data_IF_187338200957
#
_entry.id   IF_187338200957
#
_cell.length_a   1.000
_cell.length_b   1.000
_cell.length_c   1.000
_cell.angle_alpha   90.00
_cell.angle_beta   90.00
_cell.angle_gamma   90.00
#
_symmetry.space_group_name_H-M   'P 1'
#
loop_
_entity.id
_entity.type
_entity.pdbx_description
1 polymer ?
#
# COMPACT_ATOMS: atom_id res chain seq x y z
N UNK A 1 -25.39 -31.82 20.30
CA UNK A 1 -24.66 -31.63 18.87
C UNK A 1 -24.51 -30.00 18.52
N UNK A 2 -25.89 -29.35 18.41
CA UNK A 2 -26.22 -28.13 18.11
C UNK A 2 -24.95 -27.16 18.86
N UNK A 3 -25.13 -26.93 19.92
CA UNK A 3 -24.23 -25.95 20.56
C UNK A 3 -22.99 -26.79 20.83
N UNK A 4 -22.43 -27.41 20.74
CA UNK A 4 -21.11 -28.26 20.70
C UNK A 4 -20.28 -27.24 19.55
N UNK A 5 -20.98 -27.02 17.96
CA UNK A 5 -20.67 -26.74 16.67
C UNK A 5 -20.87 -25.33 16.84
N UNK A 6 -21.42 -24.64 17.68
CA UNK A 6 -21.39 -23.08 18.08
C UNK A 6 -20.50 -22.81 18.42
N UNK A 7 -19.78 -23.52 19.70
CA UNK A 7 -18.50 -23.49 20.36
C UNK A 7 -17.24 -23.82 19.74
N UNK A 8 -17.55 -24.67 18.86
CA UNK A 8 -16.27 -24.76 17.46
C UNK A 8 -15.84 -23.65 16.53
N UNK A 9 -17.35 -23.04 15.74
CA UNK A 9 -17.26 -22.20 15.02
C UNK A 9 -16.92 -20.97 15.49
N UNK A 10 -17.45 -20.52 16.94
CA UNK A 10 -16.97 -19.67 17.79
C UNK A 10 -15.19 -19.43 18.13
N UNK A 11 -15.19 -20.74 18.76
CA UNK A 11 -13.13 -21.20 18.80
C UNK A 11 -12.86 -20.37 17.72
N UNK A 12 -12.88 -21.24 16.66
CA UNK A 12 -11.88 -21.20 15.23
C UNK A 12 -11.97 -19.65 15.27
N UNK A 13 -12.97 -18.88 14.74
CA UNK A 13 -12.96 -17.46 14.56
C UNK A 13 -12.31 -16.48 15.74
N UNK A 14 -12.72 -16.79 16.82
CA UNK A 14 -12.12 -15.79 17.98
C UNK A 14 -10.61 -16.04 18.21
N UNK A 15 -10.51 -17.62 17.27
CA UNK A 15 -8.49 -18.24 17.43
C UNK A 15 -7.77 -17.42 16.94
N UNK A 16 -8.72 -17.41 15.48
CA UNK A 16 -8.11 -16.88 14.53
C UNK A 16 -7.84 -15.12 14.66
N UNK A 17 -8.96 -14.54 14.91
CA UNK A 17 -8.59 -12.88 15.45
C UNK A 17 -7.82 -12.77 15.86
N UNK A 18 -7.98 -13.26 17.64
CA UNK A 18 -6.82 -12.74 18.60
C UNK A 18 -5.30 -13.21 17.68
N UNK A 19 -5.19 -14.47 17.34
CA UNK A 19 -3.62 -14.61 17.05
C UNK A 19 -2.93 -13.87 15.78
N UNK A 20 -4.34 -13.22 14.93
CA UNK A 20 -3.30 -12.45 14.09
C UNK A 20 -3.32 -10.77 14.70
N UNK A 21 -3.98 -10.63 15.96
CA UNK A 21 -3.65 -9.21 16.61
C UNK A 21 -2.51 -9.54 17.70
N UNK A 22 -2.38 -10.33 18.06
CA UNK A 22 -1.69 -11.22 18.82
C UNK A 22 -0.03 -11.06 18.13
N UNK A 23 -0.15 -11.32 16.57
CA UNK A 23 0.94 -11.32 15.80
C UNK A 23 1.31 -9.39 15.30
N UNK A 24 0.28 -8.53 15.34
CA UNK A 24 0.67 -7.64 14.99
C UNK A 24 0.92 -6.60 16.39
N UNK A 25 0.80 -6.89 17.37
CA UNK A 25 1.09 -6.65 18.91
C UNK A 25 2.84 -7.25 18.78
N UNK A 26 2.94 -7.97 18.43
CA UNK A 26 4.31 -8.72 18.88
C UNK A 26 5.18 -7.55 17.41
N UNK A 27 4.91 -7.22 16.50
CA UNK A 27 5.74 -5.79 16.02
C UNK A 27 5.89 -4.65 16.54
N UNK A 28 4.55 -4.56 17.29
CA UNK A 28 4.58 -3.03 18.04
C UNK A 28 5.68 -3.44 19.62
N UNK A 29 5.65 -4.70 19.95
CA UNK A 29 6.65 -5.02 21.39
C UNK A 29 7.59 -4.83 20.91
N UNK A 30 8.45 -5.63 19.80
CA UNK A 30 9.36 -5.77 19.51
C UNK A 30 10.24 -4.40 19.00
N UNK A 31 9.32 -4.17 18.36
CA UNK A 31 9.54 -2.45 17.43
C UNK A 31 9.76 -1.40 18.59
N UNK A 32 9.13 -1.28 19.59
CA UNK A 32 9.24 -0.35 20.79
C UNK A 32 10.48 -0.60 21.20
N UNK A 33 11.07 -2.15 21.83
CA UNK A 33 12.21 -2.54 22.54
C UNK A 33 12.90 -1.61 21.50
N UNK A 34 13.01 -1.97 20.36
CA UNK A 34 14.49 -1.96 19.27
C UNK A 34 14.44 -0.32 18.79
N UNK A 35 13.48 0.70 19.67
CA UNK A 35 13.41 1.94 19.64
C UNK A 35 12.51 2.41 18.71
N UNK A 36 11.93 1.94 17.98
CA UNK A 36 10.79 2.36 16.81
C UNK A 36 9.58 2.87 17.49
N UNK A 37 9.25 3.73 16.82
CA UNK A 37 8.18 4.50 17.25
C UNK A 37 6.90 4.14 16.79
N UNK A 38 5.67 4.08 17.27
CA UNK A 38 4.35 3.77 16.96
C UNK A 38 3.62 4.42 15.88
N UNK A 39 3.28 4.40 15.10
CA UNK A 39 2.51 5.00 14.30
C UNK A 39 0.92 4.52 14.09
N UNK A 40 0.47 3.47 13.88
CA UNK A 40 -0.67 3.25 14.15
C UNK A 40 -0.94 1.15 13.61
N UNK A 41 -2.18 0.83 14.28
CA UNK A 41 -2.44 0.40 14.27
C UNK A 41 -3.26 -0.63 13.59
N UNK A 42 -3.63 -1.31 12.25
CA UNK A 42 -5.31 -1.52 11.59
C UNK A 42 -5.35 -2.82 11.60
N UNK A 43 -6.64 -3.16 12.09
CA UNK A 43 -7.26 -4.01 12.66
C UNK A 43 -8.91 -4.56 11.57
N UNK A 44 -8.63 -4.98 11.02
CA UNK A 44 -10.02 -5.03 9.99
C UNK A 44 -10.14 -3.42 9.03
N UNK A 45 -11.07 -2.85 9.63
CA UNK A 45 -11.73 -1.99 9.42
C UNK A 45 -11.11 -0.48 10.36
N UNK A 46 -10.82 -0.81 11.54
CA UNK A 46 -10.58 -0.07 12.22
C UNK A 46 -9.14 0.66 12.22
N UNK A 47 -8.54 1.21 12.68
CA UNK A 47 -7.16 2.21 12.33
C UNK A 47 -6.94 2.80 13.87
N UNK A 48 -6.18 2.54 14.67
CA UNK A 48 -5.51 3.42 15.69
C UNK A 48 -4.72 3.81 15.57
N UNK A 49 -4.36 5.38 15.18
CA UNK A 49 -3.53 5.94 14.54
C UNK A 49 -2.84 6.81 15.74
N UNK A 50 -1.41 7.49 15.82
CA UNK A 50 -1.02 8.14 16.98
C UNK A 50 -0.47 9.22 16.14
N UNK A 51 -1.52 10.73 16.36
CA UNK A 51 -1.09 11.55 15.39
C UNK A 51 -0.90 13.09 17.14
N UNK A 52 -0.11 13.50 16.67
CA UNK A 52 0.67 14.85 17.40
C UNK A 52 0.74 14.58 19.02
N UNK A 53 0.73 13.38 19.83
CA UNK A 53 0.71 12.77 20.96
C UNK A 53 -1.02 12.36 21.43
N UNK A 54 -2.13 12.77 20.41
CA UNK A 54 -3.21 12.40 20.86
C UNK A 54 -3.24 10.60 19.99
N UNK A 55 -3.91 9.20 20.57
CA UNK A 55 -4.69 8.49 19.72
C UNK A 55 -6.15 8.52 19.59
N UNK A 56 -6.20 8.67 18.46
CA UNK A 56 -7.58 8.56 17.58
C UNK A 56 -7.57 7.34 16.87
N UNK A 57 -9.11 6.69 17.13
CA UNK A 57 -9.08 5.59 16.13
C UNK A 57 -10.88 6.21 15.33
N UNK A 58 -10.27 5.40 13.71
CA UNK A 58 -10.94 5.94 13.00
C UNK A 58 -11.66 4.70 12.24
N UNK A 59 -12.28 4.55 11.61
CA UNK A 59 -12.73 3.45 10.53
C UNK A 59 -12.28 4.19 8.86
N UNK A 60 -11.73 3.14 8.41
CA UNK A 60 -11.12 3.38 7.13
C UNK A 60 -11.70 2.48 6.21
N UNK A 61 -11.77 2.97 4.37
CA UNK A 61 -12.76 1.73 3.21
C UNK A 61 -11.64 0.31 3.02
N UNK A 62 -10.36 0.96 3.28
CA UNK A 62 -9.52 -0.34 3.48
C UNK A 62 -9.75 -1.35 4.47
N UNK A 63 -9.43 -2.95 4.07
CA UNK A 63 -9.54 -3.78 5.03
C UNK A 63 -7.99 -4.24 5.54
N UNK A 64 -7.42 -4.66 6.51
CA UNK A 64 -6.11 -5.09 6.37
C UNK A 64 -5.98 -5.09 8.15
N UNK A 65 -4.49 -6.00 8.30
CA UNK A 65 -4.10 -6.68 9.71
C UNK A 65 -2.93 -6.07 9.42
N UNK A 66 -3.05 -4.61 9.98
CA UNK A 66 -0.99 -4.24 9.83
C UNK A 66 -0.56 -3.33 11.02
N UNK A 67 0.67 -3.49 11.66
CA UNK A 67 1.02 -2.60 12.73
C UNK A 67 2.21 -1.96 11.82
N UNK A 68 1.94 -0.53 12.04
CA UNK A 68 3.15 0.38 11.15
C UNK A 68 3.88 0.95 12.29
N UNK A 69 5.23 0.95 12.26
CA UNK A 69 6.21 1.91 12.95
C UNK A 69 7.17 2.36 12.56
N UNK A 70 7.77 3.83 13.00
CA UNK A 70 8.47 4.28 12.04
C UNK A 70 10.08 4.29 12.91
N UNK A 71 11.10 4.45 12.19
CA UNK A 71 12.04 4.53 12.64
C UNK A 71 13.06 5.50 13.38
N UNK A 72 13.61 5.52 14.14
CA UNK A 72 14.63 6.64 14.65
C UNK A 72 15.56 7.46 13.41
N UNK A 73 16.01 6.43 12.75
CA UNK A 73 17.24 6.78 11.90
C UNK A 73 17.11 5.90 10.70
N UNK A 74 17.58 6.55 9.38
CA UNK A 74 17.23 5.43 8.27
C UNK A 74 18.52 4.20 8.74
N UNK A 75 19.21 4.30 9.39
CA UNK A 75 19.89 3.19 10.26
C UNK A 75 19.52 2.43 11.14
N UNK A 76 18.63 2.58 11.62
CA UNK A 76 17.76 1.82 12.57
C UNK A 76 17.58 0.03 12.27
N UNK A 77 18.05 -0.51 13.09
CA UNK A 77 17.85 -1.74 12.81
C UNK A 77 16.38 -2.56 12.58
N UNK A 78 15.88 -2.96 11.57
CA UNK A 78 14.42 -3.59 11.36
C UNK A 78 14.04 -4.68 11.75
N UNK A 79 15.36 -5.62 12.07
CA UNK A 79 15.11 -7.20 12.34
C UNK A 79 14.14 -7.02 13.04
N UNK A 80 14.36 -6.86 14.34
CA UNK A 80 13.39 -7.50 15.64
C UNK A 80 12.03 -7.23 15.23
N UNK A 81 12.35 -5.97 14.47
CA UNK A 81 10.42 -5.21 14.31
C UNK A 81 9.73 -5.89 13.59
N UNK A 82 10.38 -6.70 11.92
CA UNK A 82 9.93 -7.16 11.26
C UNK A 82 9.74 -9.04 11.87
N UNK A 83 10.37 -9.68 12.36
CA UNK A 83 10.36 -11.04 13.68
C UNK A 83 9.08 -10.61 14.62
N UNK A 84 8.68 -9.54 15.05
CA UNK A 84 8.43 -9.41 16.09
C UNK A 84 6.74 -9.95 16.36
N UNK A 85 6.17 -10.49 15.45
CA UNK A 85 5.10 -10.70 15.05
C UNK A 85 4.98 -12.63 15.52
N UNK A 86 5.97 -13.03 14.83
CA UNK A 86 5.72 -14.83 14.51
C UNK A 86 6.79 -14.90 16.00
N UNK A 87 7.60 -14.07 16.68
CA UNK A 87 8.14 -15.09 17.92
C UNK A 87 6.78 -14.51 18.94
N UNK A 88 5.83 -13.49 18.90
CA UNK A 88 4.83 -13.51 20.06
C UNK A 88 3.98 -14.81 19.54
N UNK A 89 3.81 -15.24 18.05
CA UNK A 89 2.76 -16.33 18.35
C UNK A 89 3.16 -17.36 18.74
N UNK A 90 4.95 -17.94 18.36
CA UNK A 90 5.26 -18.80 18.84
C UNK A 90 5.03 -18.96 19.97
N UNK A 91 5.58 -18.17 20.96
CA UNK A 91 5.33 -18.19 22.34
C UNK A 91 3.67 -18.14 23.10
N UNK A 92 2.84 -17.93 22.12
CA UNK A 92 1.20 -18.03 22.12
C UNK A 92 0.87 -19.57 22.20
N UNK A 93 1.68 -20.30 21.24
CA UNK A 93 1.61 -21.54 20.72
C UNK A 93 2.18 -22.32 22.17
N UNK A 94 3.54 -22.03 22.70
CA UNK A 94 3.97 -22.67 23.35
C UNK A 94 3.46 -23.05 24.72
N UNK A 95 2.75 -21.89 25.27
CA UNK A 95 2.01 -21.71 26.30
C UNK A 95 0.84 -22.16 26.25
N UNK A 96 -0.30 -22.14 24.78
CA UNK A 96 -1.45 -22.99 24.60
C UNK A 96 -1.47 -24.07 24.45
N UNK A 97 0.00 -24.80 24.17
CA UNK A 97 0.18 -26.46 23.97
C UNK A 97 0.57 -26.82 25.69
N UNK A 98 1.25 -25.82 26.89
CA UNK A 98 1.58 -26.03 27.87
C UNK A 98 0.34 -26.36 28.32
N UNK A 99 -0.80 -25.56 28.49
CA UNK A 99 -2.18 -25.39 29.37
C UNK A 99 -3.45 -26.78 28.55
N UNK A 100 -2.65 -27.25 27.41
CA UNK A 100 -3.36 -28.55 26.82
C UNK A 100 -2.85 -29.90 27.43
N UNK A 101 -1.73 -30.08 27.89
CA UNK A 101 -0.85 -31.24 28.16
C UNK A 101 -1.30 -30.98 29.82
N UNK A 102 -0.80 -29.79 30.70
CA UNK A 102 -0.65 -29.13 32.23
C UNK A 102 -1.77 -29.22 33.12
N UNK A 103 -2.94 -28.98 32.41
CA UNK A 103 -3.83 -28.61 33.15
C UNK A 103 -5.46 -29.46 32.77
N UNK A 104 -6.09 -29.93 33.57
CA UNK A 104 -7.41 -30.41 33.09
C UNK A 104 -8.79 -29.32 32.67
N UNK A 105 -9.01 -29.18 31.36
CA UNK A 105 -9.61 -28.31 31.10
C UNK A 105 -11.41 -28.75 30.74
N UNK A 106 -12.37 -27.93 30.76
CA UNK A 106 -13.52 -28.59 30.35
C UNK A 106 -13.31 -28.78 28.91
N UNK A 107 -14.44 -29.84 28.30
CA UNK A 107 -14.31 -29.72 26.80
C UNK A 107 -14.38 -28.82 25.71
N UNK A 108 -15.30 -27.27 26.32
CA UNK A 108 -15.55 -26.10 25.95
C UNK A 108 -14.48 -25.75 25.88
N UNK A 109 -13.52 -25.15 26.92
CA UNK A 109 -12.10 -24.71 27.10
C UNK A 109 -11.24 -25.21 26.47
N UNK A 110 -11.00 -26.48 26.20
CA UNK A 110 -9.81 -26.99 25.66
C UNK A 110 -10.34 -26.69 24.04
N UNK A 111 -11.57 -27.39 23.55
CA UNK A 111 -11.91 -26.46 22.09
C UNK A 111 -11.10 -25.27 21.78
N UNK A 112 -11.50 -23.88 22.94
CA UNK A 112 -10.78 -23.05 22.50
C UNK A 112 -9.33 -22.49 22.23
N UNK A 113 -8.87 -23.11 23.51
CA UNK A 113 -7.25 -23.43 23.54
C UNK A 113 -6.48 -23.81 22.78
N UNK A 114 -7.30 -25.23 22.23
CA UNK A 114 -6.67 -26.01 20.95
C UNK A 114 -6.82 -25.27 19.63
N UNK A 115 -7.95 -24.45 18.94
CA UNK A 115 -8.22 -23.59 18.31
C UNK A 115 -7.06 -22.48 18.42
N UNK A 116 -7.22 -22.02 19.69
CA UNK A 116 -6.40 -20.68 19.70
C UNK A 116 -4.75 -21.17 19.48
N UNK A 117 -4.30 -22.18 19.77
CA UNK A 117 -2.65 -22.61 19.21
C UNK A 117 -2.83 -23.72 18.02
N UNK A 118 -3.78 -24.31 17.34
CA UNK A 118 -3.59 -25.00 16.02
C UNK A 118 -3.29 -23.44 15.31
N UNK A 119 -4.46 -22.28 15.01
CA UNK A 119 -3.87 -21.08 14.98
C UNK A 119 -2.98 -20.09 15.27
N UNK A 120 -2.32 -20.63 16.05
CA UNK A 120 -0.72 -19.44 16.24
C UNK A 120 0.26 -20.57 15.72
N UNK A 121 0.06 -21.81 15.46
CA UNK A 121 0.52 -22.77 14.89
C UNK A 121 0.78 -22.14 13.70
N UNK A 122 -0.62 -22.26 12.82
CA UNK A 122 -0.53 -21.74 10.84
C UNK A 122 -0.05 -20.74 11.12
N UNK A 123 -0.25 -19.49 11.49
CA UNK A 123 -0.25 -17.92 11.43
C UNK A 123 1.55 -17.68 11.15
N UNK A 124 2.14 -18.85 12.73
CA UNK A 124 3.59 -18.77 12.59
C UNK A 124 4.36 -19.56 11.18
N UNK A 125 3.95 -19.85 10.85
CA UNK A 125 4.57 -20.57 9.53
C UNK A 125 4.19 -20.46 8.86
N UNK A 126 2.81 -19.54 8.41
CA UNK A 126 2.98 -18.34 7.28
C UNK A 126 3.73 -17.35 6.94
N UNK A 127 4.41 -17.10 8.37
CA UNK A 127 4.76 -15.79 8.02
C UNK A 127 6.18 -16.00 8.47
N UNK A 128 6.84 -17.15 9.04
CA UNK A 128 7.91 -17.74 9.25
C UNK A 128 8.71 -18.21 8.39
N UNK A 129 7.98 -18.81 7.23
CA UNK A 129 8.64 -19.01 6.10
C UNK A 129 8.66 -18.21 5.55
N UNK A 130 10.09 -18.01 4.62
CA UNK A 130 10.32 -16.83 3.76
C UNK A 130 9.26 -17.34 2.50
N UNK A 131 8.33 -16.33 1.97
CA UNK A 131 7.59 -16.17 0.62
C UNK A 131 7.02 -14.80 0.44
N UNK A 132 7.67 -14.97 -1.05
CA UNK A 132 7.71 -13.73 -2.26
C UNK A 132 6.81 -13.84 -3.54
N UNK A 133 5.85 -14.59 -3.09
CA UNK A 133 4.39 -14.84 -4.20
C UNK A 133 4.06 -13.86 -4.16
N UNK A 134 3.04 -12.96 -3.10
CA UNK A 134 2.85 -11.75 -3.36
C UNK A 134 3.85 -10.59 -2.43
N UNK A 135 3.27 -9.61 -1.74
CA UNK A 135 4.57 -9.07 -1.20
C UNK A 135 5.36 -9.63 0.08
N UNK A 136 6.56 -9.45 0.27
CA UNK A 136 7.31 -10.12 1.01
C UNK A 136 6.78 -10.36 1.99
N UNK A 137 6.65 -11.46 3.16
CA UNK A 137 6.18 -12.09 4.10
C UNK A 137 7.45 -11.95 5.18
N UNK A 138 6.88 -11.39 6.75
CA UNK A 138 8.24 -11.40 7.54
C UNK A 138 9.27 -12.05 7.58
N UNK A 139 9.53 -13.69 7.45
CA UNK A 139 10.43 -13.64 7.17
C UNK A 139 11.50 -13.54 6.15
N UNK A 140 10.33 -13.45 5.01
CA UNK A 140 11.31 -12.66 3.37
C UNK A 140 11.52 -11.16 3.49
N UNK A 141 10.84 -10.85 4.38
CA UNK A 141 11.41 -9.16 4.91
C UNK A 141 12.70 -8.93 5.42
N UNK A 142 12.32 -9.87 6.67
CA UNK A 142 14.01 -10.14 7.46
C UNK A 142 14.81 -10.32 6.56
N UNK A 143 14.79 -11.74 5.49
CA UNK A 143 16.15 -11.84 5.18
C UNK A 143 16.56 -11.33 4.19
N UNK A 144 15.67 -10.31 3.35
CA UNK A 144 15.94 -9.01 2.60
C UNK A 144 17.05 -7.83 3.19
N UNK A 145 16.45 -7.31 4.31
CA UNK A 145 16.83 -6.48 4.96
C UNK A 145 18.47 -6.86 5.54
N UNK A 146 18.36 -7.97 6.09
CA UNK A 146 19.22 -8.49 6.55
C UNK A 146 20.77 -8.74 5.70
N UNK A 147 20.41 -9.30 4.48
CA UNK A 147 21.21 -9.51 3.12
C UNK A 147 21.69 -7.63 2.54
N UNK A 148 21.22 -6.94 2.61
CA UNK A 148 21.84 -5.77 1.74
C UNK A 148 21.33 -4.46 2.86
N UNK A 149 22.77 -3.80 3.02
CA UNK A 149 21.82 -2.05 3.35
C UNK A 149 21.22 -0.97 2.98
N UNK A 150 21.24 -1.47 1.81
CA UNK A 150 20.46 -0.02 0.96
C UNK A 150 18.83 -0.26 0.73
N UNK A 151 18.49 -1.90 0.64
CA UNK A 151 17.02 -2.27 1.03
C UNK A 151 16.73 -2.18 2.32
N UNK A 152 17.71 -2.55 3.49
CA UNK A 152 17.01 -1.73 4.85
C UNK A 152 16.75 -0.10 4.59
N UNK A 153 17.94 0.45 4.12
CA UNK A 153 17.51 1.98 4.17
C UNK A 153 16.22 2.25 3.29
N UNK A 154 15.86 1.88 2.56
CA UNK A 154 14.62 1.85 1.47
C UNK A 154 13.23 1.74 1.93
N UNK A 155 13.37 0.77 3.21
CA UNK A 155 12.00 0.03 3.99
C UNK A 155 12.46 0.86 4.60
N UNK A 156 13.21 1.79 5.82
CA UNK A 156 13.18 2.52 6.75
C UNK A 156 12.65 3.96 6.17
N UNK A 157 13.38 4.11 4.77
CA UNK A 157 12.72 5.41 4.62
C UNK A 157 11.46 5.70 3.95
N UNK A 158 10.72 4.29 3.61
CA UNK A 158 9.40 4.34 2.96
C UNK A 158 8.45 4.72 4.26
N UNK A 159 9.04 3.76 5.54
CA UNK A 159 8.31 4.07 7.13
C UNK A 159 8.40 5.63 7.58
N UNK A 160 9.53 5.93 7.17
CA UNK A 160 9.58 7.62 7.41
C UNK A 160 8.47 8.60 6.74
N UNK A 161 8.67 7.89 5.07
CA UNK A 161 8.14 8.76 4.10
C UNK A 161 6.31 8.36 4.62
N UNK A 162 5.80 7.20 4.74
CA UNK A 162 4.32 6.96 5.22
C UNK A 162 4.21 7.77 6.53
N UNK A 163 5.24 7.91 7.98
CA UNK A 163 4.25 8.91 8.77
C UNK A 163 4.04 10.44 8.25
N UNK A 164 4.82 10.82 7.42
CA UNK A 164 5.06 12.40 6.80
C UNK A 164 3.66 12.15 5.78
N UNK A 165 3.04 11.53 5.30
CA UNK A 165 2.08 11.35 4.49
C UNK A 165 0.80 11.09 5.43
N UNK A 166 0.92 10.61 6.68
CA UNK A 166 -0.21 10.32 7.97
C UNK A 166 -0.02 11.84 8.39
N UNK A 167 0.81 12.42 8.48
CA UNK A 167 0.53 13.70 8.98
C UNK A 167 -0.03 15.06 7.69
N UNK A 168 -0.05 14.84 6.87
CA UNK A 168 -0.77 15.39 5.93
C UNK A 168 0.02 16.14 4.89
N UNK A 169 1.24 15.58 4.78
CA UNK A 169 2.23 15.97 4.02
C UNK A 169 2.24 15.11 2.78
N UNK A 170 1.79 15.87 1.61
CA UNK A 170 2.30 15.54 0.17
C UNK A 170 3.76 15.05 -0.06
N UNK A 171 3.95 13.95 -1.19
CA UNK A 171 5.33 13.82 -1.55
C UNK A 171 6.23 14.89 -2.23
N UNK A 172 5.77 16.05 -2.73
CA UNK A 172 6.80 17.21 -3.07
C UNK A 172 7.39 17.84 -1.43
N UNK A 173 6.80 17.73 -0.67
CA UNK A 173 7.20 18.39 0.40
C UNK A 173 7.77 17.65 1.45
N UNK A 174 8.14 16.30 0.91
CA UNK A 174 9.19 15.56 1.84
C UNK A 174 10.54 15.70 1.33
N UNK A 175 11.77 15.38 1.69
CA UNK A 175 13.21 15.83 1.39
C UNK A 175 13.23 14.51 0.20
N UNK A 176 13.85 14.94 -0.31
CA UNK A 176 13.99 14.11 -2.02
C UNK A 176 15.15 13.17 -1.59
N UNK A 177 16.23 13.22 -0.93
CA UNK A 177 16.85 12.33 -0.18
C UNK A 177 15.86 10.77 0.34
N UNK A 178 15.23 10.97 0.76
CA UNK A 178 14.11 10.11 1.46
C UNK A 178 13.57 8.96 0.00
N UNK A 179 13.87 9.52 -0.93
CA UNK A 179 13.56 8.74 -1.86
C UNK A 179 14.32 8.61 -3.37
N UNK A 180 15.18 8.96 -3.64
CA UNK A 180 16.43 8.74 -4.24
C UNK A 180 17.53 7.81 -3.67
N UNK A 181 17.21 6.70 -3.24
CA UNK A 181 18.01 5.24 -2.19
C UNK A 181 18.57 4.57 -3.18
N UNK A 182 17.99 4.39 -4.82
CA UNK A 182 17.82 3.21 -4.95
C UNK A 182 18.80 3.69 -6.29
N UNK A 183 20.08 3.99 -6.58
CA UNK A 183 20.54 4.28 -7.89
C UNK A 183 20.51 3.25 -9.04
N UNK A 184 20.44 2.25 -8.44
CA UNK A 184 20.57 1.44 -10.01
C UNK A 184 19.10 0.37 -9.90
N UNK A 185 19.22 -0.81 -10.50
CA UNK A 185 17.82 -1.40 -10.69
C UNK A 185 17.38 -2.28 -9.79
N UNK A 186 16.27 -2.12 -9.26
CA UNK A 186 15.62 -2.88 -8.67
C UNK A 186 15.94 -4.28 -8.17
N UNK A 187 16.46 -4.55 -7.19
CA UNK A 187 16.38 -6.59 -7.00
C UNK A 187 15.09 -7.06 -6.22
N UNK A 188 14.46 -6.56 -5.83
CA UNK A 188 13.73 -7.13 -5.23
C UNK A 188 12.49 -6.04 -4.75
N UNK A 189 11.04 -6.64 -3.96
CA UNK A 189 9.81 -5.65 -3.88
C UNK A 189 10.13 -4.25 -3.15
N UNK A 190 10.97 -4.04 -2.06
CA UNK A 190 10.63 -3.16 -1.21
C UNK A 190 12.26 -1.71 -2.47
N UNK A 191 12.91 -2.31 -2.48
CA UNK A 191 13.75 -1.47 -3.66
C UNK A 191 12.82 -1.31 -5.19
N UNK A 192 11.58 -1.57 -5.29
CA UNK A 192 11.08 -1.83 -6.57
C UNK A 192 9.75 -0.06 -5.81
N UNK A 193 9.34 -0.63 -4.94
CA UNK A 193 8.22 0.30 -3.84
C UNK A 193 8.80 1.32 -4.14
N UNK A 194 10.21 1.39 -3.38
CA UNK A 194 11.03 2.88 -3.37
C UNK A 194 10.93 3.75 -4.13
N UNK A 195 11.66 2.93 -5.68
CA UNK A 195 11.36 3.70 -6.92
C UNK A 195 9.76 4.10 -7.04
N UNK A 196 8.77 3.45 -6.61
CA UNK A 196 7.59 3.85 -7.22
C UNK A 196 7.15 5.39 -6.51
N UNK A 197 8.16 5.71 -4.99
CA UNK A 197 7.65 6.87 -3.73
C UNK A 197 8.64 7.76 -5.00
N UNK A 198 10.23 7.51 -5.33
CA UNK A 198 10.28 8.12 -6.10
C UNK A 198 9.99 9.28 -7.20
N UNK A 199 8.78 8.13 -7.97
CA UNK A 199 7.85 8.39 -9.05
C UNK A 199 6.77 9.40 -8.69
N UNK A 200 5.84 9.03 -7.65
CA UNK A 200 5.18 10.30 -6.75
C UNK A 200 5.71 11.59 -6.63
N UNK A 201 7.14 11.21 -5.93
CA UNK A 201 7.85 12.71 -5.51
C UNK A 201 8.22 12.97 -6.89
N UNK A 202 8.33 13.05 -8.29
CA UNK A 202 8.70 13.61 -9.40
C UNK A 202 7.30 13.94 -10.11
N UNK A 203 6.11 12.83 -9.60
CA UNK A 203 4.96 14.11 -10.54
C UNK A 203 4.27 14.85 -9.55
N UNK A 204 4.79 14.83 -8.11
CA UNK A 204 4.12 15.61 -7.68
C UNK A 204 4.89 17.59 -7.44
N UNK A 205 6.14 16.67 -7.84
CA UNK A 205 6.89 18.58 -8.49
C UNK A 205 7.09 18.48 -9.75
N UNK A 206 6.24 17.85 -10.37
CA UNK A 206 6.09 18.18 -11.90
C UNK A 206 7.31 18.26 -12.75
N UNK A 207 7.97 17.29 -12.14
CA UNK A 207 9.32 17.10 -12.95
C UNK A 207 9.44 16.05 -13.85
N UNK A 208 8.65 16.01 -15.17
CA UNK A 208 7.97 14.76 -15.93
C UNK A 208 9.55 14.53 -16.75
N UNK A 209 9.92 15.26 -16.69
CA UNK A 209 11.74 14.42 -17.45
C UNK A 209 12.25 13.28 -16.84
N UNK A 210 11.88 13.41 -15.69
CA UNK A 210 12.41 12.21 -14.90
C UNK A 210 11.57 11.00 -14.46
N UNK A 211 10.58 10.86 -14.83
CA UNK A 211 9.64 9.85 -14.97
C UNK A 211 10.12 8.72 -15.36
N UNK A 212 10.43 8.84 -16.88
CA UNK A 212 10.99 7.90 -17.73
C UNK A 212 12.62 6.99 -17.20
N UNK A 213 13.59 7.98 -16.63
CA UNK A 213 14.63 7.96 -16.06
C UNK A 213 14.64 6.53 -14.56
N UNK A 214 13.39 7.30 -14.18
CA UNK A 214 12.74 6.62 -13.21
C UNK A 214 12.41 5.08 -13.17
N UNK A 215 11.42 5.48 -14.17
CA UNK A 215 10.53 3.85 -14.25
C UNK A 215 12.21 2.47 -14.94
N UNK A 216 13.06 3.29 -15.91
CA UNK A 216 14.34 2.64 -16.05
C UNK A 216 14.81 1.56 -15.27
N UNK A 217 14.39 2.33 -13.73
CA UNK A 217 15.82 1.22 -12.95
C UNK A 217 14.44 0.19 -12.70
N UNK A 218 13.34 0.33 -12.80
CA UNK A 218 12.63 -1.23 -13.00
C UNK A 218 13.06 -2.10 -14.28
N UNK A 219 13.53 -2.84 -13.86
CA UNK A 219 13.70 -4.02 -14.86
C UNK A 219 12.70 -5.21 -14.95
N UNK A 220 11.87 -5.40 -15.96
CA UNK A 220 11.11 -6.22 -15.55
C UNK A 220 11.66 -7.90 -15.57
N UNK A 221 11.55 -8.30 -14.16
CA UNK A 221 12.09 -9.39 -14.03
C UNK A 221 11.68 -9.96 -13.02
N UNK A 222 11.98 -11.80 -12.96
CA UNK A 222 10.86 -12.50 -12.19
C UNK A 222 11.13 -12.60 -11.05
N UNK A 223 11.91 -11.17 -9.79
CA UNK A 223 11.64 -10.77 -8.73
C UNK A 223 10.89 -9.90 -7.62
N UNK A 224 10.03 -9.84 -8.69
CA UNK A 224 8.94 -8.23 -8.21
C UNK A 224 7.85 -9.37 -8.28
N UNK A 225 7.15 -9.42 -7.20
CA UNK A 225 5.36 -9.62 -6.47
C UNK A 225 4.59 -9.08 -7.91
N UNK A 226 4.06 -10.13 -7.86
CA UNK A 226 2.34 -9.95 -9.42
C UNK A 226 1.99 -8.40 -8.24
N UNK A 227 1.55 -7.83 -7.17
CA UNK A 227 1.36 -6.87 -5.77
C UNK A 227 1.94 -5.54 -6.96
N UNK A 228 3.28 -5.38 -7.03
CA UNK A 228 4.13 -4.32 -7.21
C UNK A 228 4.02 -4.24 -8.92
N UNK A 229 3.97 -5.40 -9.21
CA UNK A 229 4.06 -5.34 -11.11
C UNK A 229 2.96 -4.45 -11.38
N UNK A 230 1.38 -4.82 -11.09
CA UNK A 230 0.29 -4.37 -11.23
C UNK A 230 0.38 -2.64 -10.23
N UNK A 231 0.55 -2.08 -9.65
CA UNK A 231 0.78 -1.09 -9.61
C UNK A 231 2.00 -0.64 -10.77
N UNK A 232 3.25 -0.95 -10.87
CA UNK A 232 3.43 -0.49 -12.04
C UNK A 232 3.02 -0.32 -13.11
N UNK A 233 2.22 -1.08 -14.24
CA UNK A 233 1.77 -1.33 -15.06
C UNK A 233 0.65 0.25 -14.59
N UNK A 234 0.19 0.27 -13.44
CA UNK A 234 -1.25 1.24 -13.51
C UNK A 234 -0.69 2.59 -13.67
N UNK A 235 0.77 2.99 -13.13
CA UNK A 235 1.45 4.33 -13.08
C UNK A 235 1.76 4.59 -14.26
N UNK A 236 2.52 3.66 -15.17
CA UNK A 236 2.80 4.03 -16.64
C UNK A 236 1.68 4.27 -17.15
N UNK A 237 0.11 3.64 -17.40
CA UNK A 237 -0.65 3.81 -18.00
C UNK A 237 -1.18 5.15 -17.20
N UNK A 238 -1.50 5.98 -16.16
CA UNK A 238 -1.09 7.16 -15.57
C UNK A 238 -0.68 7.95 -16.23
N UNK A 239 0.97 7.93 -16.06
CA UNK A 239 2.15 8.58 -16.77
C UNK A 239 1.79 8.83 -18.05
N UNK A 240 1.30 7.86 -19.01
CA UNK A 240 1.07 8.25 -20.33
C UNK A 240 -0.16 8.92 -20.77
N UNK A 241 -1.28 9.12 -20.31
CA UNK A 241 -2.45 10.12 -20.24
C UNK A 241 -2.05 11.00 -19.77
N UNK A 242 -1.75 11.40 -18.53
CA UNK A 242 -1.27 12.67 -18.67
C UNK A 242 -0.14 13.09 -19.36
N UNK A 243 0.63 12.42 -19.56
CA UNK A 243 1.46 12.86 -20.72
C UNK A 243 1.06 13.48 -22.33
N UNK A 244 -0.20 12.88 -22.18
CA UNK A 244 -0.85 12.95 -23.46
C UNK A 244 -1.66 14.52 -23.63
N UNK A 245 -2.37 13.96 -22.06
CA UNK A 245 -3.26 15.73 -21.99
C UNK A 245 -2.02 16.72 -21.84
N UNK A 246 -1.27 16.85 -21.97
CA UNK A 246 0.10 18.03 -21.67
C UNK A 246 0.70 18.27 -22.78
N UNK A 247 0.75 17.05 -23.72
CA UNK A 247 1.18 17.22 -25.22
C UNK A 247 0.22 18.42 -26.22
N UNK A 248 -1.15 17.84 -25.93
CA UNK A 248 -2.72 18.31 -26.60
C UNK A 248 -2.40 20.07 -26.00
N UNK A 249 -2.35 20.11 -24.63
CA UNK A 249 -2.23 21.44 -24.22
C UNK A 249 -1.25 22.56 -24.52
N UNK A 250 -0.47 21.67 -25.33
CA UNK A 250 0.74 22.28 -26.02
C UNK A 250 0.54 22.34 -27.30
N UNK A 251 -0.64 22.22 -27.89
CA UNK A 251 -0.52 22.13 -29.33
C UNK A 251 0.20 20.93 -30.51
N UNK A 252 0.68 20.05 -29.52
CA UNK A 252 1.96 19.19 -30.15
C UNK A 252 0.86 17.85 -30.72
N UNK A 253 0.35 17.71 -32.20
CA UNK A 253 -0.31 16.47 -32.40
C UNK A 253 0.26 15.15 -33.34
N UNK A 254 1.59 14.82 -32.88
CA UNK A 254 1.96 13.57 -33.18
C UNK A 254 2.40 13.01 -31.65
N UNK A 255 0.90 12.37 -31.31
CA UNK A 255 0.51 11.56 -30.35
C UNK A 255 -0.02 10.46 -30.23
N UNK A 256 -0.50 10.02 -31.73
CA UNK A 256 -1.07 8.73 -32.09
C UNK A 256 -0.61 7.46 -31.42
N UNK A 257 1.17 7.45 -31.11
CA UNK A 257 1.28 6.34 -30.53
C UNK A 257 0.79 5.97 -28.79
N UNK A 258 0.57 7.48 -28.32
CA UNK A 258 0.03 7.32 -27.05
C UNK A 258 -1.25 6.86 -26.63
N UNK A 259 -2.11 6.85 -28.12
CA UNK A 259 -3.24 6.67 -28.19
C UNK A 259 -3.22 4.72 -28.13
N UNK A 260 -2.34 4.47 -28.91
CA UNK A 260 -2.24 2.94 -29.14
C UNK A 260 -1.49 2.29 -27.93
N UNK A 261 -0.54 3.06 -27.42
CA UNK A 261 -0.11 2.28 -25.82
C UNK A 261 -1.51 2.42 -24.98
N UNK A 262 -2.34 3.54 -24.65
CA UNK A 262 -3.00 3.55 -23.17
C UNK A 262 -4.29 2.77 -24.08
N UNK A 263 -4.82 2.67 -25.15
CA UNK A 263 -5.83 1.79 -25.87
C UNK A 263 -5.92 0.21 -25.59
N UNK A 264 -4.44 -0.09 -25.87
CA UNK A 264 -4.11 -1.46 -26.18
C UNK A 264 -4.09 -1.94 -24.30
N UNK A 265 -3.84 -1.23 -23.34
CA UNK A 265 -3.67 -1.12 -21.84
C UNK A 265 -4.70 -1.31 -21.03
N UNK A 266 -5.50 -0.12 -22.10
CA UNK A 266 -6.95 -0.44 -21.23
C UNK A 266 -7.99 -1.77 -21.56
N UNK A 267 -7.80 -2.42 -22.74
CA UNK A 267 -8.45 -3.48 -23.31
C UNK A 267 -7.42 -4.57 -22.53
N UNK A 268 -6.77 -4.73 -22.23
CA UNK A 268 -6.27 -5.93 -21.53
C UNK A 268 -5.75 -5.54 -20.13
N UNK A 269 -6.19 -4.88 -19.74
CA UNK A 269 -6.29 -4.45 -18.35
C UNK A 269 -7.72 -4.18 -17.90
N UNK A 270 -8.63 -5.10 -17.23
CA UNK A 270 -9.71 -4.84 -16.86
C UNK A 270 -9.51 -3.76 -15.86
N UNK A 271 -9.88 -2.54 -16.24
CA UNK A 271 -9.65 -1.99 -15.39
C UNK A 271 -10.48 -1.79 -13.69
N UNK A 272 -11.39 -2.43 -13.85
CA UNK A 272 -12.30 -3.14 -12.38
C UNK A 272 -11.29 -3.56 -12.22
N UNK A 273 -10.54 -4.73 -12.59
CA UNK A 273 -9.64 -5.66 -11.94
C UNK A 273 -8.53 -5.47 -10.91
N UNK A 274 -7.88 -4.52 -11.19
CA UNK A 274 -7.13 -4.01 -9.90
C UNK A 274 -7.79 -3.14 -8.60
N UNK A 275 -9.23 -2.58 -9.10
CA UNK A 275 -10.02 -2.00 -8.04
C UNK A 275 -10.42 -3.22 -7.59
N UNK A 276 -11.17 -4.70 -7.92
CA UNK A 276 -12.14 -6.12 -7.70
C UNK A 276 -10.40 -6.66 -6.76
N UNK A 277 -9.05 -6.60 -7.31
CA UNK A 277 -8.34 -7.38 -6.22
C UNK A 277 -8.21 -6.79 -5.20
N UNK A 278 -7.61 -5.55 -4.48
CA UNK A 278 -7.61 -4.90 -3.71
C UNK A 278 -9.64 -4.25 -3.30
N UNK A 279 -9.90 -5.43 -2.35
CA UNK A 279 -10.98 -5.18 -1.91
C UNK A 279 -11.14 -3.83 -1.27
N UNK A 280 -11.59 -2.82 -1.95
CA UNK A 280 -11.94 -1.13 -1.14
C UNK A 280 -11.09 -0.54 -1.84
N UNK A 281 -10.08 -0.73 -2.68
CA UNK A 281 -9.38 0.39 -3.26
C UNK A 281 -8.30 1.44 -2.52
N UNK A 282 -7.22 1.44 -2.91
CA UNK A 282 -6.46 2.48 -2.53
C UNK A 282 -6.65 3.83 -3.15
N UNK A 283 -6.38 5.22 -2.83
CA UNK A 283 -6.71 6.10 -3.22
C UNK A 283 -6.01 6.36 -4.04
N UNK A 284 -4.49 5.98 -4.55
CA UNK A 284 -4.07 6.21 -5.78
C UNK A 284 -4.69 4.50 -7.34
N UNK A 285 -5.23 3.59 -6.26
CA UNK A 285 -6.10 3.08 -7.68
C UNK A 285 -7.04 3.92 -7.96
N UNK A 286 -7.98 4.91 -7.26
CA UNK A 286 -9.01 5.40 -7.16
C UNK A 286 -8.58 6.80 -8.57
N UNK A 287 -7.48 7.13 -8.50
CA UNK A 287 -6.87 8.56 -9.03
C UNK A 287 -6.36 7.29 -10.37
N UNK A 288 -5.97 6.52 -10.84
CA UNK A 288 -5.53 5.82 -11.74
C UNK A 288 -6.61 5.94 -12.54
N UNK A 289 -7.48 4.98 -11.84
CA UNK A 289 -9.19 5.10 -12.72
C UNK A 289 -9.81 5.87 -12.94
N UNK A 290 -9.81 6.95 -12.62
CA UNK A 290 -10.39 8.60 -12.41
C UNK A 290 -9.49 9.33 -14.35
N UNK A 291 -8.36 8.96 -14.09
CA UNK A 291 -7.97 9.48 -15.17
C UNK A 291 -7.83 8.41 -16.85
N UNK A 292 -8.13 7.34 -16.45
CA UNK A 292 -8.43 6.61 -17.24
C UNK A 292 -9.67 6.37 -18.08
N UNK A 293 -11.00 7.12 -16.82
CA UNK A 293 -12.30 6.99 -16.96
C UNK A 293 -12.43 8.09 -18.15
N UNK A 294 -11.46 9.48 -17.55
CA UNK A 294 -10.88 10.73 -18.50
C UNK A 294 -10.83 10.43 -19.70
N UNK A 295 -9.87 9.81 -20.08
CA UNK A 295 -9.46 9.39 -21.15
C UNK A 295 -10.31 8.61 -22.48
N UNK A 296 -11.60 7.89 -21.75
CA UNK A 296 -12.42 7.17 -22.40
C UNK A 296 -13.36 8.03 -22.58
N UNK A 297 -13.61 8.61 -21.73
CA UNK A 297 -14.66 9.75 -22.23
C UNK A 297 -14.27 10.52 -22.93
N UNK A 298 -13.54 10.85 -22.73
CA UNK A 298 -12.67 12.28 -23.89
C UNK A 298 -12.68 11.63 -25.49
N UNK A 299 -11.95 10.49 -25.69
CA UNK A 299 -12.82 9.91 -26.79
C UNK A 299 -13.86 10.17 -27.55
N UNK A 300 -14.80 9.94 -26.69
CA UNK A 300 -16.58 10.00 -27.02
C UNK A 300 -16.89 10.96 -26.44
N UNK A 301 -16.39 11.84 -25.98
CA UNK A 301 -17.58 12.96 -25.61
C UNK A 301 -16.96 14.41 -25.10
N UNK A 302 -17.90 15.57 -25.18
CA UNK A 302 -17.24 16.73 -25.21
C UNK A 302 -16.51 17.01 -23.67
N UNK A 303 -15.14 17.63 -23.55
CA UNK A 303 -14.50 18.42 -22.55
C UNK A 303 -15.22 18.24 -21.50
N UNK A 304 -16.34 18.70 -21.58
CA UNK A 304 -16.94 19.23 -20.15
C UNK A 304 -17.41 18.53 -19.53
N UNK A 305 -17.97 17.18 -20.13
CA UNK A 305 -18.39 16.20 -19.35
C UNK A 305 -17.09 15.46 -18.97
N UNK A 306 -16.29 15.57 -19.61
CA UNK A 306 -14.72 14.77 -18.94
C UNK A 306 -14.72 15.43 -17.53
N UNK A 307 -14.23 16.88 -17.99
CA UNK A 307 -14.51 17.72 -16.46
C UNK A 307 -15.31 17.49 -15.45
N UNK A 308 -16.50 17.95 -15.22
CA UNK A 308 -17.67 17.56 -14.38
C UNK A 308 -17.25 15.78 -13.97
N UNK A 309 -17.13 15.08 -14.45
CA UNK A 309 -16.86 13.73 -14.07
C UNK A 309 -15.39 13.75 -13.34
N UNK A 310 -14.22 14.34 -13.72
CA UNK A 310 -13.20 14.39 -12.90
C UNK A 310 -13.74 14.82 -11.58
N UNK A 311 -14.61 16.09 -11.56
CA UNK A 311 -15.01 17.12 -10.40
C UNK A 311 -15.69 16.43 -9.38
N UNK A 312 -16.57 15.22 -9.45
CA UNK A 312 -17.57 14.07 -9.10
C UNK A 312 -16.27 13.29 -8.36
N UNK A 313 -15.06 12.58 -9.18
CA UNK A 313 -14.47 11.77 -8.78
C UNK A 313 -13.55 12.66 -7.04
N UNK A 314 -13.28 13.95 -7.76
CA UNK A 314 -12.36 14.73 -6.50
C UNK A 314 -13.00 14.24 -5.29
N UNK A 315 -14.77 15.22 -5.18
CA UNK A 315 -15.64 14.99 -4.49
C UNK A 315 -15.51 13.89 -3.38
N UNK A 316 -15.69 12.84 -4.40
CA UNK A 316 -15.35 11.37 -3.84
C UNK A 316 -14.39 10.99 -2.85
N UNK A 317 -13.29 11.65 -2.99
CA UNK A 317 -11.84 11.18 -2.66
C UNK A 317 -11.84 11.91 -1.43
N UNK A 318 -12.59 13.39 -1.48
CA UNK A 318 -12.32 14.18 -0.39
C UNK A 318 -13.28 13.43 0.84
N UNK A 319 -14.35 12.74 0.62
CA UNK A 319 -14.98 12.48 1.85
C UNK A 319 -14.78 10.61 2.41
N UNK A 320 -13.46 10.40 1.47
CA UNK A 320 -13.44 9.14 1.43
C UNK A 320 -12.37 9.00 2.99
N UNK A 321 -11.86 8.20 3.98
CA UNK A 321 -11.48 8.48 5.18
C UNK A 321 -10.12 7.20 5.15
N UNK A 322 -8.93 7.53 4.40
CA UNK A 322 -7.69 6.72 3.55
C UNK A 322 -7.00 7.42 5.50
N UNK A 323 -5.85 6.23 5.70
CA UNK A 323 -5.12 6.82 6.56
C UNK A 323 -3.95 7.57 6.54
N UNK A 324 -3.55 7.83 5.12
CA UNK A 324 -2.58 9.05 4.32
C UNK A 324 -3.37 9.68 3.93
N UNK A 325 -3.27 11.51 4.97
CA UNK A 325 -3.87 12.45 4.32
C UNK A 325 -3.32 13.00 3.29
N UNK A 326 -1.80 13.20 3.32
CA UNK A 326 -1.00 13.46 2.02
C UNK A 326 -0.87 12.23 1.00
N UNK A 327 -1.02 11.25 0.98
CA UNK A 327 -1.78 10.76 -0.36
C UNK A 327 -3.12 11.08 -0.99
N UNK A 328 -3.84 11.05 0.09
CA UNK A 328 -5.10 12.18 -0.40
C UNK A 328 -4.75 13.33 -1.25
N UNK A 329 -4.28 14.40 -0.82
CA UNK A 329 -4.25 15.41 -1.03
C UNK A 329 -3.34 15.44 -2.58
N UNK A 330 -2.21 14.22 -2.32
CA UNK A 330 -1.33 14.39 -3.91
C UNK A 330 -2.82 13.88 -4.84
N UNK A 331 -3.13 12.81 -4.40
CA UNK A 331 -4.47 12.44 -5.48
C UNK A 331 -5.19 13.14 -6.33
N UNK A 332 -5.74 14.08 -5.38
CA UNK A 332 -6.84 15.62 -5.64
C UNK A 332 -6.12 15.83 -6.37
N UNK A 333 -4.13 16.42 -5.99
CA UNK A 333 -3.99 17.52 -6.68
C UNK A 333 -3.67 16.77 -8.08
N UNK A 334 -3.27 15.99 -8.07
CA UNK A 334 -3.08 15.03 -9.67
C UNK A 334 -4.39 15.51 -10.49
N UNK A 335 -5.42 15.07 -10.46
CA UNK A 335 -6.78 15.01 -11.07
C UNK A 335 -7.07 16.70 -11.11
N UNK A 336 -6.76 17.49 -10.32
CA UNK A 336 -6.45 19.44 -10.79
C UNK A 336 -6.03 19.34 -12.06
N UNK A 337 -4.37 19.20 -11.81
CA UNK A 337 -3.62 19.25 -12.58
C UNK A 337 -4.49 18.86 -14.22
N UNK A 338 -4.81 17.35 -14.01
CA UNK A 338 -5.55 17.20 -15.12
C UNK A 338 -6.86 17.97 -15.83
N UNK A 339 -7.74 18.25 -14.83
CA UNK A 339 -8.32 19.28 -15.14
C UNK A 339 -7.90 20.63 -15.80
N UNK A 340 -7.20 21.10 -15.17
CA UNK A 340 -6.41 22.36 -15.74
C UNK A 340 -5.73 22.12 -17.46
N UNK A 341 -4.84 21.14 -17.51
CA UNK A 341 -4.60 20.94 -18.37
C UNK A 341 -5.91 21.09 -19.85
N UNK A 342 -6.95 19.82 -19.13
CA UNK A 342 -8.09 19.75 -20.15
C UNK A 342 -8.90 20.94 -20.53
N UNK A 343 -8.82 21.85 -19.56
CA UNK A 343 -9.52 23.30 -19.78
C UNK A 343 -9.19 24.36 -20.75
N UNK A 344 -7.52 24.01 -20.77
CA UNK A 344 -6.47 24.37 -21.73
C UNK A 344 -6.89 24.25 -23.23
N UNK A 345 -7.29 22.99 -23.45
CA UNK A 345 -7.27 22.47 -24.53
C UNK A 345 -9.19 22.70 -25.04
N UNK A 346 -9.82 23.12 -23.67
CA UNK A 346 -10.97 22.97 -24.66
C UNK A 346 -11.17 24.63 -24.86
N UNK A 347 -10.29 25.46 -24.39
CA UNK A 347 -10.06 27.23 -24.60
C UNK A 347 -9.23 27.31 -26.01
N UNK A 348 -7.95 26.12 -26.73
CA UNK A 348 -7.13 26.04 -27.86
C UNK A 348 -8.61 25.72 -28.71
N UNK A 349 -9.63 24.38 -28.39
CA UNK A 349 -10.46 24.42 -29.63
C UNK A 349 -12.14 25.11 -29.93
N UNK A 350 -11.97 26.01 -29.21
CA UNK A 350 -12.63 27.65 -28.99
C UNK A 350 -11.97 28.50 -30.37
N UNK A 351 -11.01 28.40 -29.97
CA UNK A 351 -10.32 29.32 -31.55
C UNK A 351 -10.32 28.69 -32.73
#
# INVERSE_FOLDING_TARGET
MCLLLLHILNGIISAFIIQVILHELGHLIWGMITGWKFLYIHIYKLVLKKSKKRLSLIMVEDKGFKCIMYPKSLKTDALFYTMGGCIVNLLSVVWGFGLLVSVRLTAILWIYIWSFTVFGVGIFFMNAIASTKRICNDKACYNLLRADHTTRNCHNAQLFIAKQLMDGISYRQIEKDYFNLCPYNAKNDIEAYQIILEYYYYLDTGSFHMIGPTFAKIKETNKISKDIADIIKSERIYSKIITKFMLLCNELTDIEYLDKFIDTYINIVDIEKPIKQHKGGDIHSYRVKAACEAYILYKNSDLRKVINKLNKEIEKMKRSNFVYDGEKKFCINQIRKLIENLCKIENINKY
#
